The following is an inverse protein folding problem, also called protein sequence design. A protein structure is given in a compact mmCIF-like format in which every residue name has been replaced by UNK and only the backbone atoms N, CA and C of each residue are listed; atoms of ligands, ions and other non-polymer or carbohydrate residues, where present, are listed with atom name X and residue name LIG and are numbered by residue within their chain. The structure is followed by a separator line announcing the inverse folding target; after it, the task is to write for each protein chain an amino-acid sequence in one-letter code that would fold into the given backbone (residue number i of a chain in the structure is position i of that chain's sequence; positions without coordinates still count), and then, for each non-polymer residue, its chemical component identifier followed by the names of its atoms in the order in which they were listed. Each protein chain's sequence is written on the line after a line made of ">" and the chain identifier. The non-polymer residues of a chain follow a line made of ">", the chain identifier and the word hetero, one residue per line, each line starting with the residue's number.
data_IF_438833683751
#
_entry.id   IF_438833683751
#
_cell.length_a   1.000
_cell.length_b   1.000
_cell.length_c   1.000
_cell.angle_alpha   90.00
_cell.angle_beta   90.00
_cell.angle_gamma   90.00
#
_symmetry.space_group_name_H-M   'P 1'
#
loop_
_entity.id
_entity.type
_entity.pdbx_description
1 polymer ?
#
# COMPACT_ATOMS: atom_id res chain seq x y z
N UNK A 1 9.74 22.78 -7.40
CA UNK A 1 9.12 22.46 -5.76
C UNK A 1 9.32 21.64 -5.32
N UNK A 2 9.94 21.66 -4.22
CA UNK A 2 10.04 20.61 -3.67
C UNK A 2 8.91 19.61 -3.00
N UNK A 3 8.85 18.29 -2.71
CA UNK A 3 8.14 17.50 -1.67
C UNK A 3 7.59 18.27 -1.05
N UNK A 4 8.23 18.95 0.38
CA UNK A 4 7.74 19.81 1.30
C UNK A 4 7.32 20.92 0.79
N UNK A 5 7.93 21.73 0.23
CA UNK A 5 7.21 23.03 0.07
C UNK A 5 5.66 23.02 -0.34
N UNK A 6 5.39 21.54 -1.58
CA UNK A 6 4.18 21.34 -2.21
C UNK A 6 3.26 20.93 -1.13
N UNK A 7 3.63 19.93 0.04
CA UNK A 7 2.92 19.78 1.06
C UNK A 7 2.24 20.66 1.95
N UNK A 8 3.35 21.87 2.06
CA UNK A 8 3.15 23.06 2.93
C UNK A 8 1.94 23.72 2.34
N UNK A 9 1.51 24.05 1.08
CA UNK A 9 0.73 24.59 0.25
C UNK A 9 -0.24 23.71 0.32
N UNK A 10 -0.76 22.17 -0.19
CA UNK A 10 -1.69 21.22 0.07
C UNK A 10 -2.45 21.79 1.46
N UNK A 11 -1.37 21.91 2.57
CA UNK A 11 -2.03 21.96 4.31
C UNK A 11 -2.69 23.56 3.84
N UNK A 12 -2.60 24.13 3.37
CA UNK A 12 -3.36 25.54 3.15
C UNK A 12 -4.42 25.44 2.55
N UNK A 13 -4.06 24.39 1.79
CA UNK A 13 -5.94 24.13 0.80
C UNK A 13 -5.41 24.37 -0.46
N UNK A 14 -4.47 24.54 -1.60
CA UNK A 14 -3.93 23.99 -2.88
C UNK A 14 -4.50 23.30 -2.70
N UNK A 15 -5.17 23.08 -3.93
CA UNK A 15 -5.22 22.08 -4.47
C UNK A 15 -4.58 21.60 -5.22
N UNK A 16 -3.97 22.39 -6.17
CA UNK A 16 -3.09 22.50 -7.28
C UNK A 16 -2.01 21.51 -6.80
N UNK A 17 -1.50 21.89 -5.28
CA UNK A 17 -0.44 21.17 -4.63
C UNK A 17 -0.41 19.88 -4.54
N UNK A 18 -1.84 19.79 -3.67
CA UNK A 18 -2.02 18.38 -3.09
C UNK A 18 -1.87 17.35 -4.24
N UNK A 19 -2.50 18.20 -5.88
CA UNK A 19 -2.69 17.17 -6.78
C UNK A 19 -1.40 16.67 -7.10
N UNK A 20 -0.19 17.72 -7.21
CA UNK A 20 1.22 17.42 -7.84
C UNK A 20 2.36 16.81 -6.61
N UNK A 21 1.37 16.41 -5.59
CA UNK A 21 2.46 15.84 -4.64
C UNK A 21 1.79 14.36 -4.46
N UNK A 22 0.55 14.42 -4.60
CA UNK A 22 -0.02 13.05 -4.89
C UNK A 22 0.52 12.03 -6.06
N UNK A 23 0.26 12.74 -7.13
CA UNK A 23 0.66 12.18 -8.41
C UNK A 23 2.07 11.57 -8.36
N UNK A 24 2.69 11.80 -7.22
CA UNK A 24 4.06 11.23 -6.95
C UNK A 24 4.44 9.95 -6.37
N UNK A 25 2.94 9.57 -5.65
CA UNK A 25 2.80 8.66 -4.77
C UNK A 25 1.61 7.69 -5.46
N UNK A 26 1.18 8.33 -6.84
CA UNK A 26 -0.29 7.24 -6.60
C UNK A 26 0.18 6.26 -7.37
N UNK A 27 1.19 5.90 -8.01
CA UNK A 27 1.89 4.57 -8.64
C UNK A 27 1.88 3.32 -7.16
N UNK A 28 2.88 4.08 -6.66
CA UNK A 28 3.44 3.32 -5.63
C UNK A 28 2.11 3.15 -4.64
N UNK A 29 1.39 3.99 -4.20
CA UNK A 29 -0.04 3.33 -3.39
C UNK A 29 -0.61 2.17 -4.27
N UNK A 30 -0.96 2.42 -5.63
CA UNK A 30 -1.62 1.23 -6.28
C UNK A 30 -1.02 0.14 -6.60
N UNK A 31 0.33 -0.07 -6.65
CA UNK A 31 1.12 -1.18 -6.29
C UNK A 31 1.13 -1.98 -5.35
N UNK A 32 0.73 -1.33 -3.63
CA UNK A 32 0.77 -1.69 -2.34
C UNK A 32 -0.51 -2.35 -2.30
N UNK A 33 -1.70 -1.63 -2.52
CA UNK A 33 -2.92 -2.22 -2.42
C UNK A 33 -3.74 -3.26 -3.52
N UNK A 34 -3.14 -3.39 -4.76
CA UNK A 34 -3.03 -4.39 -5.62
C UNK A 34 -2.17 -5.45 -5.02
N UNK A 35 -1.47 -5.78 -4.59
CA UNK A 35 -0.47 -6.61 -3.96
C UNK A 35 -1.28 -7.16 -2.53
N UNK A 36 -1.91 -6.08 -1.96
CA UNK A 36 -1.98 -6.31 -0.46
C UNK A 36 -3.75 -6.86 -1.05
N UNK A 37 -4.40 -6.26 -1.73
CA UNK A 37 -5.86 -6.89 -2.39
C UNK A 37 -6.21 -7.56 -3.14
N UNK A 38 -5.36 -8.13 -4.12
CA UNK A 38 -5.24 -8.99 -4.73
C UNK A 38 -5.76 -9.32 -5.90
N UNK A 39 -6.76 -7.84 -6.20
CA UNK A 39 -7.46 -7.52 -7.51
C UNK A 39 -7.20 -5.70 -7.69
N UNK A 40 -7.68 -5.48 -8.91
CA UNK A 40 -7.93 -3.97 -9.36
C UNK A 40 -8.52 -3.51 -8.59
N UNK A 41 -10.18 -4.21 -8.92
CA UNK A 41 -11.26 -3.47 -8.37
C UNK A 41 -10.94 -2.68 -7.06
N UNK A 42 -10.96 -3.66 -5.74
CA UNK A 42 -10.30 -3.21 -4.73
C UNK A 42 -9.46 -2.84 -4.31
N UNK A 43 -8.01 -2.88 -5.22
CA UNK A 43 -7.04 -1.99 -5.29
C UNK A 43 -7.28 0.01 -5.45
N UNK A 44 -8.27 -0.32 -6.92
CA UNK A 44 -9.00 1.58 -7.39
C UNK A 44 -9.33 2.23 -6.45
N UNK A 45 -10.30 1.22 -5.55
CA UNK A 45 -11.51 1.81 -4.16
C UNK A 45 -10.48 2.75 -3.45
N UNK A 46 -9.84 0.95 -2.92
CA UNK A 46 -8.69 1.55 -1.61
C UNK A 46 -7.84 3.21 -1.59
N UNK A 47 -7.03 3.29 -2.80
CA UNK A 47 -6.51 4.01 -3.61
C UNK A 47 -7.65 5.26 -3.55
N UNK A 48 -8.80 5.35 -4.28
CA UNK A 48 -9.41 6.46 -4.13
C UNK A 48 -9.86 7.04 -2.65
N UNK A 49 -10.43 5.74 -2.05
CA UNK A 49 -10.35 6.27 -0.22
C UNK A 49 -9.07 6.96 0.78
N UNK A 50 -8.29 6.47 -0.14
CA UNK A 50 -6.98 7.15 0.57
C UNK A 50 -6.57 8.24 0.34
N UNK A 51 -7.26 8.60 -0.91
CA UNK A 51 -6.82 10.17 -1.80
C UNK A 51 -7.80 11.20 -1.59
N UNK A 52 -9.09 10.79 -0.90
CA UNK A 52 -9.94 11.84 -0.32
C UNK A 52 -9.53 11.84 1.22
N UNK A 53 -9.46 10.89 1.91
CA UNK A 53 -9.17 11.20 2.78
C UNK A 53 -7.56 12.02 3.59
N UNK A 54 -7.03 11.62 2.34
CA UNK A 54 -5.63 12.44 2.36
C UNK A 54 -5.52 14.04 2.18
N UNK A 55 -6.66 13.92 1.29
CA UNK A 55 -7.32 15.53 0.96
C UNK A 55 -7.98 16.40 2.07
N UNK A 56 -8.65 15.30 2.75
CA UNK A 56 -9.75 16.11 4.00
C UNK A 56 -8.82 16.32 5.09
N UNK A 57 -7.85 15.66 5.31
CA UNK A 57 -6.56 15.32 6.59
C UNK A 57 -5.44 16.02 6.30
N UNK A 58 -5.02 16.52 5.22
CA UNK A 58 -3.64 16.99 5.17
C UNK A 58 -3.40 18.17 6.02
N UNK A 59 -4.15 18.89 6.58
CA UNK A 59 -4.13 19.78 7.23
C UNK A 59 -3.83 19.72 8.70
N UNK A 60 -3.91 18.27 8.88
CA UNK A 60 -3.48 17.57 9.81
C UNK A 60 -2.07 17.11 10.04
N UNK A 61 -1.61 17.09 9.08
CA UNK A 61 0.06 16.45 8.98
C UNK A 61 0.98 17.56 9.42
N UNK A 62 1.41 17.11 10.54
CA UNK A 62 2.12 17.95 11.41
C UNK A 62 3.71 18.21 10.92
N UNK A 63 4.39 17.09 10.12
CA UNK A 63 5.31 17.51 9.40
C UNK A 63 5.61 17.05 8.14
N UNK A 64 5.28 18.03 7.25
CA UNK A 64 5.61 18.06 6.02
C UNK A 64 6.61 16.95 5.27
N UNK A 65 7.62 16.16 6.06
CA UNK A 65 8.63 15.67 5.68
C UNK A 65 8.24 14.05 5.99
N UNK A 66 6.92 14.21 6.98
CA UNK A 66 6.71 12.94 6.90
C UNK A 66 5.28 12.64 5.91
N UNK A 67 5.11 13.02 5.33
CA UNK A 67 4.07 12.62 3.81
C UNK A 67 3.92 11.18 3.16
N UNK A 68 4.59 10.61 3.23
CA UNK A 68 5.12 9.60 2.75
C UNK A 68 4.71 8.06 3.79
N UNK A 69 5.19 8.47 4.85
CA UNK A 69 4.45 7.37 5.75
C UNK A 69 3.42 7.59 5.95
N UNK A 70 2.96 9.21 6.20
CA UNK A 70 1.56 9.48 6.81
C UNK A 70 0.44 8.82 6.04
N UNK A 71 0.49 9.42 4.24
CA UNK A 71 -0.06 8.53 3.04
C UNK A 71 -0.17 7.34 3.39
N UNK A 72 0.57 6.75 3.39
CA UNK A 72 0.94 5.24 3.53
C UNK A 72 -0.32 4.53 4.70
N UNK A 73 -0.04 5.07 6.00
CA UNK A 73 -1.10 4.79 7.10
C UNK A 73 -2.36 4.82 6.56
N UNK A 74 -2.57 6.17 5.77
CA UNK A 74 -4.07 6.09 5.62
C UNK A 74 -4.45 4.75 4.55
N UNK A 75 -3.43 4.64 3.69
CA UNK A 75 -3.54 3.83 2.54
C UNK A 75 -4.00 2.07 3.40
N UNK A 76 -2.55 1.79 3.99
CA UNK A 76 -2.87 0.81 5.71
C UNK A 76 -4.23 0.78 5.96
N UNK A 77 -4.95 1.80 6.48
CA UNK A 77 -5.92 1.57 7.00
C UNK A 77 -6.93 0.99 6.07
N UNK A 78 -7.26 2.09 4.81
CA UNK A 78 -7.87 1.55 3.89
C UNK A 78 -8.11 -0.11 3.08
N UNK A 79 -6.91 -0.36 3.09
CA UNK A 79 -6.62 -1.77 2.75
C UNK A 79 -7.01 -2.87 3.88
N UNK A 80 -7.09 -2.25 4.78
CA UNK A 80 -7.59 -3.28 6.09
C UNK A 80 -8.80 -3.29 6.21
N UNK A 81 -9.17 -1.90 6.25
CA UNK A 81 -10.94 -2.25 5.59
C UNK A 81 -11.55 -2.86 4.55
N UNK A 82 -11.03 -2.70 3.72
CA UNK A 82 -11.01 -3.65 2.52
C UNK A 82 -10.76 -5.50 2.34
N UNK A 83 -9.76 -5.60 3.22
CA UNK A 83 -9.97 -6.81 3.65
C UNK A 83 -10.85 -7.90 4.76
N UNK A 84 -11.54 -6.34 5.46
CA UNK A 84 -12.29 -7.08 5.92
C UNK A 84 -13.81 -7.33 5.44
N UNK A 85 -13.88 -6.38 4.18
CA UNK A 85 -15.00 -6.42 3.78
C UNK A 85 -15.00 -7.76 2.85
N UNK A 86 -13.61 -7.99 2.07
CA UNK A 86 -13.34 -9.62 1.38
C UNK A 86 -13.69 -10.26 1.74
N UNK A 87 -13.47 -10.91 3.42
CA UNK A 87 -13.57 -11.98 4.03
C UNK A 87 -14.96 -12.01 4.53
N UNK A 88 -16.00 -10.35 4.54
CA UNK A 88 -17.49 -10.77 4.67
C UNK A 88 -17.83 -11.51 3.57
N UNK A 89 -17.71 -10.76 2.57
CA UNK A 89 -18.39 -11.26 1.37
C UNK A 89 -18.02 -12.76 1.22
N UNK A 90 -16.72 -13.18 1.10
CA UNK A 90 -16.50 -14.75 1.66
C UNK A 90 -17.77 -15.63 1.88
N UNK A 91 -17.67 -15.38 3.45
CA UNK A 91 -18.90 -16.03 3.88
C UNK A 91 -20.26 -15.66 3.31
N UNK A 92 -20.87 -15.28 2.64
CA UNK A 92 -21.71 -14.66 1.97
C UNK A 92 -22.26 -15.51 0.39
N UNK A 93 -21.34 -15.21 -0.13
CA UNK A 93 -21.24 -15.58 -1.60
C UNK A 93 -20.18 -16.41 -1.66
N UNK A 94 -20.78 -17.28 -3.24
CA UNK A 94 -19.38 -18.29 -3.36
C UNK A 94 -18.79 -17.69 -4.46
N UNK A 95 -17.46 -17.68 -4.43
CA UNK A 95 -16.65 -16.58 -4.97
C UNK A 95 -16.27 -17.27 -5.81
N UNK A 96 -16.31 -17.88 -7.26
CA UNK A 96 -16.46 -18.67 -8.34
C UNK A 96 -15.68 -17.52 -9.47
N UNK A 97 -15.53 -16.11 -9.02
CA UNK A 97 -15.44 -14.88 -9.97
C UNK A 97 -14.76 -14.27 -9.81
N UNK A 98 -13.24 -14.31 -9.28
CA UNK A 98 -12.34 -13.04 -9.22
C UNK A 98 -11.51 -13.27 -10.50
N UNK A 99 -12.33 -13.23 -11.17
CA UNK A 99 -11.43 -13.13 -12.85
C UNK A 99 -10.19 -12.42 -12.99
N UNK A 100 -8.72 -12.87 -13.09
CA UNK A 100 -8.05 -12.19 -13.30
C UNK A 100 -8.13 -10.98 -14.37
N UNK A 101 -7.84 -10.12 -14.03
CA UNK A 101 -8.06 -8.57 -14.75
C UNK A 101 -6.44 -8.89 -15.82
N UNK A 102 -7.19 -8.42 -16.95
CA UNK A 102 -6.03 -8.83 -18.20
C UNK A 102 -4.87 -7.58 -17.91
N UNK A 103 -3.50 -8.19 -17.47
CA UNK A 103 -2.71 -7.17 -17.99
C UNK A 103 -1.89 -7.34 -18.87
N UNK A 104 -1.74 -5.62 -19.53
CA UNK A 104 -1.55 -5.32 -21.06
C UNK A 104 -0.52 -5.79 -21.57
N UNK A 105 0.49 -6.25 -21.14
CA UNK A 105 1.90 -6.99 -20.91
C UNK A 105 1.76 -8.81 -20.38
N UNK A 106 2.31 -9.60 -21.40
CA UNK A 106 2.58 -11.31 -20.61
C UNK A 106 3.98 -11.27 -19.48
N UNK A 107 4.64 -10.50 -20.31
CA UNK A 107 6.07 -10.69 -19.08
C UNK A 107 5.26 -9.97 -18.13
N UNK A 108 4.66 -8.74 -18.18
CA UNK A 108 4.02 -8.12 -16.17
C UNK A 108 3.16 -9.20 -15.86
N UNK A 109 2.54 -9.97 -16.87
CA UNK A 109 1.78 -10.75 -16.24
C UNK A 109 2.65 -12.10 -15.52
N UNK A 110 3.56 -12.66 -15.77
CA UNK A 110 3.89 -13.49 -15.34
C UNK A 110 5.14 -13.20 -14.34
N UNK A 111 5.35 -12.20 -14.04
CA UNK A 111 6.13 -11.26 -12.86
C UNK A 111 5.08 -11.48 -12.18
N UNK A 112 4.02 -10.74 -12.55
CA UNK A 112 2.89 -10.64 -11.16
C UNK A 112 2.46 -11.76 -10.32
N UNK A 113 1.97 -12.73 -11.20
CA UNK A 113 1.74 -13.84 -10.60
C UNK A 113 2.83 -14.51 -9.64
N UNK A 114 4.21 -14.55 -9.98
CA UNK A 114 5.44 -15.14 -9.44
C UNK A 114 5.62 -14.02 -8.30
N UNK A 115 4.98 -13.00 -8.12
CA UNK A 115 5.13 -11.94 -7.06
C UNK A 115 3.80 -12.25 -6.28
N UNK A 116 2.95 -12.50 -6.47
CA UNK A 116 1.87 -13.47 -6.10
C UNK A 116 1.63 -14.37 -5.00
N UNK A 117 2.05 -15.03 -5.65
CA UNK A 117 2.73 -16.87 -5.64
C UNK A 117 3.38 -16.64 -3.99
N UNK A 118 4.46 -15.65 -3.97
CA UNK A 118 5.37 -15.53 -3.10
C UNK A 118 5.01 -15.00 -2.05
N UNK A 119 4.69 -13.43 -2.17
CA UNK A 119 3.64 -12.94 -1.47
C UNK A 119 2.47 -14.14 -0.37
N UNK A 120 1.96 -14.72 -1.13
CA UNK A 120 0.95 -16.00 -1.00
C UNK A 120 1.75 -16.61 0.52
N UNK A 121 2.85 -16.81 0.21
CA UNK A 121 3.40 -17.54 1.69
C UNK A 121 3.28 -16.79 2.69
N UNK A 122 3.77 -15.44 2.97
CA UNK A 122 3.60 -14.95 4.06
C UNK A 122 1.69 -14.35 4.81
N UNK A 123 2.49 -14.71 6.29
CA UNK A 123 0.90 -13.82 6.64
C UNK A 123 0.53 -12.40 6.93
N UNK A 124 -0.82 -12.17 6.66
CA UNK A 124 -1.33 -10.58 6.19
C UNK A 124 -0.29 -9.32 6.87
N UNK A 125 0.65 -9.94 8.07
CA UNK A 125 1.10 -8.58 8.53
C UNK A 125 2.38 -8.46 8.01
N UNK A 126 2.92 -9.72 7.20
CA UNK A 126 4.45 -10.45 6.89
C UNK A 126 4.07 -9.10 5.63
N UNK A 127 3.05 -9.65 4.70
CA UNK A 127 3.04 -9.04 3.40
C UNK A 127 3.07 -7.17 3.26
N UNK A 128 2.36 -6.98 4.44
CA UNK A 128 2.32 -5.69 4.74
C UNK A 128 3.71 -4.92 5.01
N UNK A 129 4.14 -5.62 6.11
CA UNK A 129 5.42 -5.03 5.84
C UNK A 129 6.84 -5.07 4.74
N UNK A 130 6.52 -6.48 4.01
CA UNK A 130 7.64 -6.39 2.88
C UNK A 130 6.87 -5.25 1.96
N UNK A 131 5.64 -5.21 1.43
CA UNK A 131 5.04 -4.50 0.73
C UNK A 131 5.34 -2.91 1.33
N UNK A 132 5.36 -2.50 2.09
CA UNK A 132 5.66 -1.20 3.16
C UNK A 132 7.11 -0.65 2.85
N UNK A 133 7.96 -1.57 2.61
CA UNK A 133 9.44 -1.87 2.54
C UNK A 133 9.57 -1.33 1.10
N UNK A 134 9.04 -2.18 0.15
CA UNK A 134 9.57 -2.36 -1.46
C UNK A 134 9.01 -1.08 -2.05
N UNK A 135 7.44 -1.07 -1.95
CA UNK A 135 7.08 0.05 -2.85
C UNK A 135 7.01 0.98 -2.37
N UNK A 136 7.04 1.21 -1.19
CA UNK A 136 6.64 2.81 -0.61
C UNK A 136 8.45 3.66 0.05
N UNK A 137 8.94 2.42 0.09
CA UNK A 137 10.24 2.54 0.25
C UNK A 137 10.83 3.31 2.34
N UNK A 138 9.86 3.01 2.57
CA UNK A 138 9.75 2.83 4.22
C UNK A 138 10.47 2.44 4.96
N UNK A 139 11.41 3.04 5.77
CA UNK A 139 12.18 1.96 7.00
C UNK A 139 11.58 1.42 7.85
N UNK A 140 12.34 0.84 8.87
CA UNK A 140 12.37 -0.06 9.64
C UNK A 140 10.87 0.92 10.69
N UNK A 141 11.64 1.96 11.19
CA UNK A 141 10.73 3.07 11.81
C UNK A 141 9.50 3.29 11.45
N UNK A 142 9.60 3.80 9.85
CA UNK A 142 8.68 4.48 9.47
C UNK A 142 7.33 3.18 9.27
N UNK A 143 7.81 1.90 9.31
CA UNK A 143 6.80 0.90 9.32
C UNK A 143 6.15 0.52 10.44
N UNK A 144 6.71 0.54 11.23
CA UNK A 144 6.56 0.57 12.72
C UNK A 144 5.51 1.38 13.06
N UNK A 145 5.51 2.68 12.50
CA UNK A 145 4.65 4.13 12.93
C UNK A 145 3.65 3.49 12.10
N UNK A 146 3.22 2.87 10.73
CA UNK A 146 2.30 2.70 9.93
C UNK A 146 1.18 1.21 10.69
N UNK A 147 2.64 0.47 10.76
CA UNK A 147 1.50 -1.20 11.44
C UNK A 147 1.40 -1.18 12.96
N UNK A 148 2.02 -0.12 13.76
CA UNK A 148 1.96 -0.36 15.13
C UNK A 148 2.88 -1.40 15.69
N UNK A 149 3.54 -2.30 15.54
CA UNK A 149 5.08 -3.11 15.42
C UNK A 149 6.25 -2.01 16.16
N UNK A 150 6.89 -2.80 16.72
CA UNK A 150 8.04 -2.28 17.08
C UNK A 150 9.04 -2.46 15.91
N UNK A 151 10.10 -1.44 15.92
CA UNK A 151 10.94 -1.13 14.53
C UNK A 151 11.81 -2.39 14.70
N UNK A 152 12.30 -3.30 15.86
CA UNK A 152 12.99 -4.35 15.96
C UNK A 152 12.07 -5.67 15.67
N UNK A 153 10.62 -5.38 16.11
CA UNK A 153 10.58 -6.55 15.16
C UNK A 153 9.87 -6.52 13.76
N UNK A 154 9.78 -5.35 13.30
CA UNK A 154 9.82 -5.00 11.72
C UNK A 154 10.81 -5.36 10.72
N UNK A 155 11.98 -4.90 11.81
CA UNK A 155 13.35 -5.48 10.89
C UNK A 155 13.50 -6.92 11.01
N UNK A 156 12.57 -7.90 11.99
CA UNK A 156 13.05 -9.13 11.98
C UNK A 156 12.36 -10.03 11.06
N UNK A 157 10.84 -9.41 11.00
CA UNK A 157 9.44 -10.34 10.30
C UNK A 157 9.96 -9.82 8.86
N UNK A 158 10.61 -8.52 8.13
CA UNK A 158 11.10 -8.05 7.14
C UNK A 158 11.81 -8.89 6.71
N UNK A 159 13.39 -9.36 7.07
CA UNK A 159 14.35 -10.54 7.02
C UNK A 159 14.16 -11.57 6.93
N UNK A 160 13.07 -11.90 7.83
CA UNK A 160 12.36 -13.45 7.41
C UNK A 160 11.27 -13.14 6.40
N UNK A 161 10.77 -12.30 5.82
CA UNK A 161 9.56 -12.43 4.72
C UNK A 161 10.15 -12.58 3.66
N UNK A 162 11.81 -11.82 3.70
CA UNK A 162 12.12 -11.62 2.15
C UNK A 162 12.90 -12.92 1.94
N UNK A 163 13.50 -13.33 2.95
CA UNK A 163 14.26 -14.77 2.96
C UNK A 163 13.25 -15.80 2.53
N UNK A 164 11.58 -15.92 2.33
CA UNK A 164 10.86 -16.96 1.94
C UNK A 164 10.57 -16.55 0.82
N UNK A 165 10.28 -14.86 0.70
CA UNK A 165 10.11 -14.67 -0.81
C UNK A 165 10.95 -15.02 -1.94
N UNK A 166 12.81 -15.16 -1.41
CA UNK A 166 13.56 -15.52 -2.30
C UNK A 166 13.41 -17.09 -2.59
N UNK A 167 13.18 -17.57 -1.51
CA UNK A 167 13.04 -18.68 -1.72
C UNK A 167 12.31 -19.78 -2.91
N UNK A 168 11.19 -18.30 -2.80
CA UNK A 168 10.26 -18.96 -3.42
C UNK A 168 10.17 -18.65 -5.29
N UNK A 169 10.73 -17.48 -5.20
CA UNK A 169 10.97 -17.19 -6.50
C UNK A 169 12.69 -17.68 -7.16
N UNK A 170 13.52 -18.47 -6.31
CA UNK A 170 14.35 -19.29 -7.30
C UNK A 170 13.88 -20.62 -7.54
#
# INVERSE_FOLDING_TARGET
>A
MSEPELVRLAKQGDIKAFCAVYDQYKSKLYSYAYYKLGNTQDAEDAVQACALTAFEEISKLKKPEAFCSWIFRILYCCCAAAIKRQIKQRNTYNIEDYKNIPADDNESIIIREDIKRALSKLSDEEKSIVLLSVTAGLKSKEIAKVTGLSAGNVRQKLSRSLAKMKKELT
#
